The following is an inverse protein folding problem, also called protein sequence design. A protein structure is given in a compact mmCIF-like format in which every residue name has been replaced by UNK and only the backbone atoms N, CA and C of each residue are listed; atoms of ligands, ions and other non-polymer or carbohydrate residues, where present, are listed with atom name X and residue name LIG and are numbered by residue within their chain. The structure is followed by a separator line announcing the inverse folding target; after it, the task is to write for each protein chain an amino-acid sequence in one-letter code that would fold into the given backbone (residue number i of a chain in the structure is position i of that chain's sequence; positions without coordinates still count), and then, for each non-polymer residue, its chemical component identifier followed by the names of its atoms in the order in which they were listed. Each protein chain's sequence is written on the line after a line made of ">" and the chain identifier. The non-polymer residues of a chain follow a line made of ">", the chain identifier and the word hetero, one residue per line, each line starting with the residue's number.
data_IF_007577116749
#
_entry.id   IF_007577116749
#
_cell.length_a   1.000
_cell.length_b   1.000
_cell.length_c   1.000
_cell.angle_alpha   90.00
_cell.angle_beta   90.00
_cell.angle_gamma   90.00
#
_symmetry.space_group_name_H-M   'P 1'
#
loop_
_entity.id
_entity.type
_entity.pdbx_description
1 polymer ?
#
# COMPACT_ATOMS: atom_id res chain seq x y z
N UNK A 1 8.53 3.65 31.64
CA UNK A 1 7.42 3.55 30.43
C UNK A 1 8.45 4.03 29.09
N UNK A 2 9.14 3.11 28.30
CA UNK A 2 10.13 3.02 27.53
C UNK A 2 9.38 3.79 26.03
N UNK A 3 9.68 4.73 25.74
CA UNK A 3 8.91 5.93 24.60
C UNK A 3 9.56 4.89 23.08
N UNK A 4 8.87 4.45 21.93
CA UNK A 4 8.62 3.89 21.01
C UNK A 4 10.31 4.14 20.25
N UNK A 5 10.93 4.08 19.58
CA UNK A 5 11.70 4.37 18.75
C UNK A 5 11.04 4.21 17.48
N UNK A 6 10.57 3.29 17.11
CA UNK A 6 9.60 3.50 15.63
C UNK A 6 7.87 3.18 16.26
N UNK A 7 7.34 3.82 15.14
CA UNK A 7 5.70 3.47 15.19
C UNK A 7 5.11 3.03 14.02
N UNK A 8 4.71 2.13 13.66
CA UNK A 8 4.60 1.61 12.62
C UNK A 8 2.52 1.33 12.18
N UNK A 9 2.27 2.50 11.78
CA UNK A 9 0.59 2.68 11.49
C UNK A 9 0.48 1.84 10.51
N UNK A 10 -0.74 1.42 11.09
CA UNK A 10 -1.22 0.22 9.88
C UNK A 10 -3.13 0.12 9.79
N UNK A 11 -3.63 1.36 9.03
CA UNK A 11 -4.87 1.71 9.23
C UNK A 11 -5.45 2.10 7.81
N UNK A 12 -6.53 2.11 7.49
CA UNK A 12 -7.03 2.57 6.16
C UNK A 12 -6.48 3.79 5.28
N UNK A 13 -6.25 3.96 4.27
CA UNK A 13 -5.91 5.08 3.36
C UNK A 13 -6.54 6.04 3.87
N UNK A 14 -7.91 5.94 4.02
CA UNK A 14 -8.71 7.43 4.42
C UNK A 14 -7.88 8.07 5.57
N UNK A 15 -7.75 7.45 6.52
CA UNK A 15 -7.22 8.12 8.15
C UNK A 15 -5.59 7.89 8.31
N UNK A 16 -4.85 7.31 7.07
CA UNK A 16 -3.39 7.73 7.21
C UNK A 16 -2.65 8.29 7.68
N UNK A 17 -2.94 10.02 6.78
CA UNK A 17 -2.41 11.06 6.95
C UNK A 17 -2.86 11.22 8.58
N UNK A 18 -3.84 11.41 9.18
CA UNK A 18 -4.17 11.60 10.50
C UNK A 18 -3.54 11.37 11.43
N UNK A 19 -3.61 9.59 11.05
CA UNK A 19 -3.16 9.03 12.36
C UNK A 19 -1.03 9.10 12.08
N UNK A 20 -1.07 9.29 11.15
CA UNK A 20 0.62 9.29 11.52
C UNK A 20 0.82 11.21 11.73
N UNK A 21 0.79 12.18 11.36
CA UNK A 21 0.09 13.27 12.25
C UNK A 21 0.46 13.10 13.52
N UNK A 22 -0.68 11.78 14.42
CA UNK A 22 -1.08 12.49 15.20
C UNK A 22 0.13 11.49 16.69
N UNK A 23 0.81 10.54 15.82
CA UNK A 23 1.81 9.78 16.29
C UNK A 23 3.09 10.43 16.13
N UNK A 24 3.30 11.24 15.15
CA UNK A 24 4.46 12.26 15.47
C UNK A 24 4.32 13.12 16.20
N UNK A 25 3.26 13.60 16.50
CA UNK A 25 3.42 14.53 17.55
C UNK A 25 3.49 13.68 19.25
N UNK A 26 2.58 12.72 18.98
CA UNK A 26 2.66 11.94 20.41
C UNK A 26 4.12 11.09 20.83
N UNK A 27 4.76 11.05 19.53
CA UNK A 27 6.43 10.72 19.75
C UNK A 27 6.75 10.82 19.29
N UNK A 28 7.40 12.25 20.16
CA UNK A 28 8.57 13.59 19.39
C UNK A 28 9.79 12.61 18.82
N UNK A 29 10.61 11.58 19.73
CA UNK A 29 11.78 11.39 19.06
C UNK A 29 11.94 9.64 18.41
N UNK A 30 10.39 9.02 18.32
CA UNK A 30 10.00 8.07 17.18
C UNK A 30 10.08 8.49 15.85
N UNK A 31 10.63 7.30 15.36
CA UNK A 31 10.56 7.25 13.77
C UNK A 31 9.04 6.94 13.66
N UNK A 32 8.09 7.37 12.33
CA UNK A 32 6.84 6.91 12.21
C UNK A 32 6.98 6.55 10.82
N UNK A 33 6.24 5.05 10.53
CA UNK A 33 6.14 4.55 9.41
C UNK A 33 4.85 4.08 9.02
N UNK A 34 4.40 4.05 7.72
CA UNK A 34 2.97 3.41 7.21
C UNK A 34 3.49 1.91 6.91
N UNK A 35 2.36 1.31 6.81
CA UNK A 35 2.54 0.18 5.21
C UNK A 35 1.00 0.41 4.67
N UNK A 36 0.37 1.80 4.23
CA UNK A 36 -0.25 2.06 3.19
C UNK A 36 -0.19 1.20 1.96
N UNK A 37 -1.03 1.07 1.15
CA UNK A 37 -0.54 1.23 -0.80
C UNK A 37 -0.38 1.72 -0.85
N UNK A 38 -0.47 3.37 -0.73
CA UNK A 38 -0.41 4.35 -1.50
C UNK A 38 0.82 5.24 -1.00
N UNK A 39 1.50 6.16 -1.16
CA UNK A 39 2.56 7.31 -0.62
C UNK A 39 2.52 8.20 -1.20
N UNK A 40 2.07 8.79 -1.93
CA UNK A 40 2.50 10.16 -2.31
C UNK A 40 0.90 10.70 -1.74
N UNK A 41 0.32 10.70 -1.92
CA UNK A 41 -0.83 11.16 -1.26
C UNK A 41 -1.22 11.66 0.33
N UNK A 42 -0.81 10.68 1.57
CA UNK A 42 -0.70 10.62 2.48
C UNK A 42 0.22 11.67 3.25
N UNK A 43 1.78 11.74 1.59
CA UNK A 43 2.77 12.85 2.05
C UNK A 43 2.72 14.12 1.57
N UNK A 44 1.58 14.07 0.62
CA UNK A 44 1.38 15.46 0.13
C UNK A 44 0.10 16.50 1.24
N UNK A 45 -0.44 15.47 1.76
CA UNK A 45 -1.54 16.16 2.65
C UNK A 45 -0.78 16.67 3.88
N UNK A 46 0.20 15.80 4.52
CA UNK A 46 1.00 16.00 5.74
C UNK A 46 1.98 17.54 5.53
N UNK A 47 2.50 17.60 4.21
CA UNK A 47 3.18 18.30 3.46
C UNK A 47 2.10 19.76 3.65
N UNK A 48 1.13 19.50 3.04
CA UNK A 48 0.39 20.71 2.61
C UNK A 48 -0.61 21.32 4.26
N UNK A 49 -0.55 20.42 5.46
CA UNK A 49 -0.51 20.79 6.51
C UNK A 49 0.62 21.55 7.28
N UNK A 50 1.97 21.18 6.59
CA UNK A 50 3.18 22.09 7.65
C UNK A 50 3.64 21.41 8.40
N UNK A 51 3.23 19.77 8.55
CA UNK A 51 4.12 18.63 9.09
C UNK A 51 5.57 18.82 8.78
N UNK A 52 6.06 18.77 10.49
CA UNK A 52 7.27 18.49 10.25
C UNK A 52 7.64 16.99 9.92
N UNK A 53 8.51 16.37 8.72
CA UNK A 53 8.55 15.32 8.32
C UNK A 53 9.54 14.57 8.23
N UNK A 54 10.30 15.33 8.89
CA UNK A 54 12.12 14.62 9.52
C UNK A 54 12.25 13.61 9.99
N UNK A 55 11.00 12.53 10.75
CA UNK A 55 10.84 11.59 10.98
C UNK A 55 9.62 10.64 10.88
N UNK A 56 9.16 10.98 9.47
CA UNK A 56 8.28 10.32 8.96
C UNK A 56 8.95 9.46 7.38
N UNK A 57 8.76 7.98 7.70
CA UNK A 57 9.45 7.55 6.27
C UNK A 57 8.14 6.89 5.72
N UNK A 58 7.45 6.78 5.16
CA UNK A 58 6.77 6.04 4.01
C UNK A 58 6.85 4.92 4.12
N UNK A 59 6.08 3.41 4.04
CA UNK A 59 6.74 2.15 3.25
C UNK A 59 5.22 1.76 2.77
N UNK A 60 5.58 0.37 2.04
CA UNK A 60 4.50 -0.48 1.90
C UNK A 60 5.27 -2.16 1.87
N UNK A 61 5.26 -2.86 2.19
CA UNK A 61 5.11 -4.28 2.53
C UNK A 61 3.92 -4.95 1.13
N UNK A 62 4.83 -5.51 0.06
CA UNK A 62 3.90 -5.72 -1.46
C UNK A 62 3.48 -7.28 -0.81
N UNK A 63 2.75 -7.23 0.10
CA UNK A 63 2.44 -8.75 0.51
C UNK A 63 1.04 -8.74 1.06
N UNK A 64 0.05 -8.19 0.47
CA UNK A 64 -1.59 -7.98 0.70
C UNK A 64 -2.24 -9.32 0.22
N UNK A 65 -3.24 -10.01 0.92
CA UNK A 65 -4.23 -10.93 0.24
C UNK A 65 -5.67 -10.09 0.11
N UNK A 66 -6.17 -10.98 -1.16
CA UNK A 66 -7.87 -10.71 -1.39
C UNK A 66 -8.32 -10.50 0.02
N UNK A 67 -8.13 -10.74 1.56
CA UNK A 67 -8.71 -10.54 2.56
C UNK A 67 -8.07 -9.97 3.64
N UNK A 68 -8.63 -9.08 4.17
CA UNK A 68 -7.92 -8.43 5.08
C UNK A 68 -8.30 -8.75 6.53
N UNK A 69 -7.99 -8.27 7.68
CA UNK A 69 -8.03 -8.57 9.05
C UNK A 69 -7.41 -9.42 9.50
N UNK A 70 -7.36 -9.67 10.68
CA UNK A 70 -6.91 -10.57 12.16
C UNK A 70 -6.80 -11.41 11.50
N UNK A 71 -7.83 -11.70 10.84
CA UNK A 71 -8.21 -13.75 10.46
C UNK A 71 -7.11 -14.03 9.57
N UNK A 72 -6.31 -13.07 8.67
CA UNK A 72 -5.86 -13.33 7.44
C UNK A 72 -4.45 -12.93 7.99
N UNK A 73 -3.84 -12.75 8.95
CA UNK A 73 -2.24 -13.01 9.91
C UNK A 73 -2.28 -13.84 9.56
N UNK A 74 -0.56 -14.01 8.90
CA UNK A 74 0.43 -15.18 9.04
C UNK A 74 1.54 -14.55 9.36
N UNK A 75 2.21 -15.73 9.98
CA UNK A 75 3.94 -15.24 10.88
C UNK A 75 4.88 -15.28 9.51
N UNK A 76 4.44 -15.79 8.30
CA UNK A 76 5.25 -15.98 7.20
C UNK A 76 5.01 -14.77 6.10
N UNK A 77 3.90 -14.23 6.24
CA UNK A 77 3.47 -12.81 5.41
C UNK A 77 4.08 -12.49 4.36
N UNK A 78 5.61 -12.13 5.15
CA UNK A 78 6.24 -11.02 4.35
C UNK A 78 7.70 -11.89 3.90
N UNK A 79 7.78 -13.09 4.21
CA UNK A 79 8.94 -13.25 3.65
C UNK A 79 9.05 -13.72 2.31
N UNK A 80 10.30 -13.34 1.96
CA UNK A 80 10.77 -13.09 0.25
C UNK A 80 9.77 -11.85 -0.10
N UNK A 81 8.98 -11.43 0.48
CA UNK A 81 8.39 -9.81 0.00
C UNK A 81 8.90 -9.00 -0.58
N UNK A 82 9.07 -8.37 -1.35
CA UNK A 82 9.16 -6.64 -1.28
C UNK A 82 8.45 -5.93 -0.71
N UNK A 83 9.48 -5.33 0.08
CA UNK A 83 9.53 -3.47 1.05
C UNK A 83 9.76 -2.97 0.70
N UNK A 84 8.77 -1.93 -0.12
CA UNK A 84 9.37 -0.54 -0.86
C UNK A 84 9.33 0.07 0.80
N UNK A 85 10.31 0.93 0.84
CA UNK A 85 10.58 2.15 1.95
C UNK A 85 11.17 3.55 0.76
N UNK A 86 10.06 4.28 1.18
CA UNK A 86 10.03 5.53 0.94
C UNK A 86 11.32 6.42 1.51
N UNK A 87 11.85 7.27 0.70
CA UNK A 87 12.91 7.98 0.92
C UNK A 87 13.02 9.44 0.11
N UNK A 88 12.67 10.46 0.87
CA UNK A 88 13.56 12.25 0.07
C UNK A 88 14.72 12.61 0.69
N UNK A 89 14.83 13.73 0.19
CA UNK A 89 16.39 14.38 0.44
C UNK A 89 16.39 14.65 1.44
N UNK A 90 15.58 14.91 2.56
CA UNK A 90 15.97 14.86 4.03
C UNK A 90 15.64 13.80 4.79
N UNK A 91 15.71 12.75 4.16
CA UNK A 91 15.54 12.12 4.78
C UNK A 91 16.76 11.14 5.64
N UNK A 92 16.70 10.92 6.85
CA UNK A 92 18.12 10.80 7.66
C UNK A 92 18.66 9.46 7.52
N UNK A 93 19.38 8.68 7.12
CA UNK A 93 19.72 7.78 6.97
C UNK A 93 19.92 6.48 8.15
N UNK A 94 19.95 7.17 9.26
CA UNK A 94 19.97 6.61 10.66
C UNK A 94 17.90 5.77 10.52
N UNK A 95 17.33 6.62 9.94
CA UNK A 95 16.03 6.88 10.51
C UNK A 95 15.29 5.62 9.15
N UNK A 96 15.99 6.05 8.15
CA UNK A 96 15.36 5.01 7.02
C UNK A 96 16.10 3.58 7.51
N UNK A 97 17.61 3.38 7.73
CA UNK A 97 17.90 2.18 8.04
C UNK A 97 17.09 1.33 9.27
N UNK A 98 16.51 2.14 10.15
CA UNK A 98 15.68 1.16 11.18
C UNK A 98 14.31 0.90 10.31
N UNK A 99 13.55 1.66 9.82
CA UNK A 99 12.23 0.45 9.21
C UNK A 99 13.06 -0.32 8.14
N UNK A 100 14.15 -0.15 6.97
CA UNK A 100 14.48 -0.97 6.80
C UNK A 100 14.83 -2.56 7.47
N UNK A 101 15.34 -2.02 8.40
CA UNK A 101 15.44 -3.27 9.81
C UNK A 101 14.51 -4.10 10.04
N UNK A 102 13.35 -3.15 9.92
CA UNK A 102 11.77 -3.97 10.77
C UNK A 102 11.57 -4.82 9.14
N UNK A 103 11.60 -3.90 7.85
CA UNK A 103 11.16 -5.41 6.88
C UNK A 103 12.41 -6.58 6.71
N UNK A 104 13.90 -6.17 6.77
CA UNK A 104 14.54 -7.62 7.16
C UNK A 104 14.50 -8.56 8.45
N UNK A 105 14.16 -8.07 9.55
CA UNK A 105 13.41 -8.70 10.68
C UNK A 105 12.45 -9.63 10.31
N UNK A 106 11.28 -9.18 9.55
CA UNK A 106 10.36 -9.76 8.92
C UNK A 106 10.44 -10.28 7.90
N UNK A 107 11.95 -10.86 7.44
CA UNK A 107 12.04 -11.30 6.21
C UNK A 107 11.78 -10.87 4.86
N UNK A 108 11.37 -10.04 4.90
CA UNK A 108 11.28 -8.98 3.51
C UNK A 108 12.12 -8.34 3.00
N UNK A 109 12.47 -7.80 1.79
CA UNK A 109 13.23 -7.34 0.79
C UNK A 109 13.33 -6.41 0.88
N UNK A 110 14.11 -4.89 1.54
CA UNK A 110 13.61 -3.63 1.42
C UNK A 110 14.37 -3.08 0.17
N UNK A 111 13.52 -2.28 -0.63
CA UNK A 111 13.70 -1.82 -1.83
C UNK A 111 13.68 -0.12 -1.60
N UNK A 112 14.56 0.61 -2.00
CA UNK A 112 14.08 1.88 -1.82
C UNK A 112 13.72 2.82 -2.79
N UNK A 113 13.08 3.61 -2.77
CA UNK A 113 12.00 4.67 -3.79
C UNK A 113 11.68 5.78 -3.68
N UNK A 114 11.13 7.18 -4.53
CA UNK A 114 10.56 7.91 -3.99
C UNK A 114 8.93 7.59 -3.84
N UNK A 115 8.60 8.45 -3.36
CA UNK A 115 7.01 7.93 -2.98
C UNK A 115 6.50 8.32 -4.52
N UNK A 116 6.76 9.09 -5.49
CA UNK A 116 6.33 9.26 -6.89
C UNK A 116 6.55 7.96 -7.73
N UNK A 117 7.83 7.47 -7.47
CA UNK A 117 8.11 6.11 -8.19
C UNK A 117 7.50 4.97 -7.55
N UNK A 118 7.22 4.86 -6.24
CA UNK A 118 6.20 3.59 -5.38
C UNK A 118 5.30 3.85 -6.47
N UNK A 119 4.53 4.90 -6.50
CA UNK A 119 2.55 5.22 -6.99
C UNK A 119 2.77 4.87 -7.98
N UNK A 120 3.59 5.01 -8.72
CA UNK A 120 3.69 4.99 -10.70
C UNK A 120 4.33 3.68 -10.68
N UNK A 121 4.88 2.60 -9.93
CA UNK A 121 5.36 1.34 -10.04
C UNK A 121 4.06 0.75 -10.04
N UNK A 122 3.72 0.89 -8.77
CA UNK A 122 2.27 0.29 -8.23
C UNK A 122 0.72 0.20 -9.11
N UNK A 123 0.91 1.57 -9.64
CA UNK A 123 0.13 1.27 -10.83
C UNK A 123 -0.47 0.24 -11.54
N UNK A 124 0.94 0.37 -12.38
CA UNK A 124 1.48 -0.53 -13.52
C UNK A 124 1.00 -2.13 -13.01
N UNK A 125 1.61 -2.53 -11.93
CA UNK A 125 1.56 -4.00 -11.36
C UNK A 125 0.62 -4.46 -10.74
N UNK A 126 -0.32 -3.54 -10.27
CA UNK A 126 -1.05 -3.91 -8.98
C UNK A 126 -2.66 -3.16 -9.20
N UNK A 127 -2.55 -1.87 -9.41
CA UNK A 127 -3.65 -0.96 -9.56
C UNK A 127 -4.75 -1.30 -10.50
N UNK A 128 -4.17 -0.82 -11.50
CA UNK A 128 -4.66 -1.13 -13.47
C UNK A 128 -4.80 -2.42 -13.56
N UNK A 129 -4.22 -3.88 -13.43
CA UNK A 129 -4.56 -5.19 -12.72
C UNK A 129 -5.96 -5.31 -12.26
N UNK A 130 -5.72 -4.62 -11.52
CA UNK A 130 -7.07 -4.21 -10.28
C UNK A 130 -8.27 -4.07 -11.20
N UNK A 131 -7.90 -3.04 -12.08
CA UNK A 131 -9.59 -2.41 -12.49
C UNK A 131 -9.72 -3.02 -13.76
N UNK A 132 -9.02 -3.69 -14.75
CA UNK A 132 -8.81 -4.48 -15.41
C UNK A 132 -10.04 -5.70 -15.19
N UNK A 133 -9.06 -6.25 -14.08
CA UNK A 133 -10.38 -7.36 -13.66
C UNK A 133 -11.84 -7.58 -12.87
N UNK A 134 -11.80 -6.17 -12.11
CA UNK A 134 -13.07 -5.80 -11.83
C UNK A 134 -13.94 -5.51 -13.24
N UNK A 135 -13.58 -4.68 -14.34
CA UNK A 135 -14.12 -4.46 -15.85
C UNK A 135 -14.46 -5.75 -16.25
N UNK A 136 -13.66 -7.15 -16.71
CA UNK A 136 -13.90 -8.24 -16.51
C UNK A 136 -15.10 -8.65 -15.98
N UNK A 137 -15.10 -8.75 -14.77
CA UNK A 137 -16.08 -9.51 -13.44
C UNK A 137 -16.77 -8.76 -13.73
N UNK A 138 -17.53 -7.49 -13.68
CA UNK A 138 -18.66 -6.49 -13.83
C UNK A 138 -19.33 -7.28 -15.32
N UNK A 139 -18.62 -7.29 -16.43
CA UNK A 139 -19.20 -7.70 -17.98
C UNK A 139 -19.54 -9.19 -17.65
N UNK A 140 -19.27 -10.23 -17.03
CA UNK A 140 -19.36 -11.66 -17.06
C UNK A 140 -20.45 -11.88 -15.95
N UNK A 141 -20.54 -10.64 -15.33
CA UNK A 141 -22.38 -10.96 -14.01
C UNK A 141 -23.54 -10.62 -15.13
N UNK A 142 -23.26 -9.76 -16.19
CA UNK A 142 -24.28 -9.44 -16.86
C UNK A 142 -24.32 -10.57 -17.95
N UNK A 143 -23.29 -11.70 -18.14
CA UNK A 143 -23.62 -12.37 -19.37
C UNK A 143 -24.54 -13.42 -19.14
N UNK A 144 -24.85 -13.90 -20.85
CA UNK A 144 -25.95 -15.07 -20.56
C UNK A 144 -25.48 -16.36 -20.22
N UNK A 145 -25.58 -17.36 -19.92
CA UNK A 145 -25.25 -18.50 -18.80
C UNK A 145 -24.55 -19.42 -20.22
N UNK A 146 -24.97 -19.25 -21.02
CA UNK A 146 -24.18 -19.67 -22.97
C UNK A 146 -23.01 -19.42 -23.01
N UNK A 147 -22.49 -18.42 -22.41
CA UNK A 147 -21.07 -17.85 -22.38
C UNK A 147 -20.58 -18.29 -21.18
N UNK A 148 -21.02 -18.37 -20.30
CA UNK A 148 -20.14 -18.41 -19.08
C UNK A 148 -20.02 -20.13 -18.92
N UNK A 149 -20.76 -20.87 -19.45
CA UNK A 149 -20.39 -22.29 -19.96
C UNK A 149 -19.37 -22.58 -20.63
N UNK A 150 -18.85 -21.52 -21.41
CA UNK A 150 -17.22 -21.63 -22.18
C UNK A 150 -16.23 -21.41 -21.34
N UNK A 151 -16.89 -20.78 -19.84
CA UNK A 151 -15.32 -19.73 -19.26
C UNK A 151 -14.61 -21.04 -18.58
N UNK A 152 -13.23 -20.55 -19.20
CA UNK A 152 -12.20 -21.78 -18.41
C UNK A 152 -11.12 -20.98 -17.99
N UNK A 153 -10.34 -21.84 -17.51
CA UNK A 153 -8.95 -21.22 -16.59
C UNK A 153 -8.60 -20.14 -16.84
N UNK A 154 -8.68 -19.60 -18.11
CA UNK A 154 -7.91 -17.83 -18.43
C UNK A 154 -8.87 -17.18 -17.57
N UNK A 155 -10.18 -16.96 -18.12
CA UNK A 155 -11.48 -16.17 -17.14
C UNK A 155 -10.81 -16.25 -15.81
N UNK A 156 -10.95 -17.28 -15.18
CA UNK A 156 -10.55 -17.26 -13.49
C UNK A 156 -9.05 -16.90 -13.31
N UNK A 157 -8.50 -17.13 -13.86
CA UNK A 157 -6.98 -16.56 -13.65
C UNK A 157 -7.18 -14.69 -13.65
N UNK A 158 -7.81 -14.28 -14.58
CA UNK A 158 -7.57 -12.86 -14.85
C UNK A 158 -8.41 -12.26 -13.85
N UNK A 159 -10.14 -12.75 -13.39
CA UNK A 159 -10.87 -12.24 -12.60
C UNK A 159 -10.83 -12.80 -11.33
N UNK A 160 -9.78 -13.27 -10.75
CA UNK A 160 -9.47 -13.54 -9.38
C UNK A 160 -9.47 -12.58 -8.54
N UNK A 161 -8.69 -11.67 -9.02
CA UNK A 161 -8.47 -10.24 -7.96
C UNK A 161 -9.42 -9.94 -7.42
N UNK A 162 -10.55 -9.65 -8.89
CA UNK A 162 -11.92 -9.05 -8.68
C UNK A 162 -12.69 -8.67 -7.21
N UNK A 163 -12.48 -10.25 -7.06
CA UNK A 163 -13.22 -10.51 -5.64
C UNK A 163 -12.82 -10.17 -3.83
N UNK A 164 -11.64 -8.84 -4.35
CA UNK A 164 -11.12 -7.77 -3.20
C UNK A 164 -12.13 -7.10 -2.93
N UNK A 165 -11.79 -6.95 -1.65
CA UNK A 165 -12.98 -5.65 -1.07
C UNK A 165 -12.93 -4.56 -1.70
N UNK A 166 -14.44 -4.13 -2.38
CA UNK A 166 -14.18 -2.83 -3.30
C UNK A 166 -13.97 -1.56 -2.51
N UNK A 167 -14.49 -1.79 -1.27
CA UNK A 167 -14.29 -0.15 -0.58
C UNK A 167 -12.77 0.10 0.04
N UNK A 168 -11.94 -0.52 0.03
CA UNK A 168 -10.74 -0.56 0.45
C UNK A 168 -9.79 -0.07 -1.63
N UNK A 169 -10.66 -1.03 -2.22
CA UNK A 169 -9.68 -0.57 -4.16
C UNK A 169 -10.63 1.05 -4.30
N UNK A 170 -11.75 1.35 -3.98
CA UNK A 170 -12.34 2.89 -3.89
C UNK A 170 -11.34 3.68 -3.58
N UNK A 171 -10.62 3.64 -2.02
CA UNK A 171 -9.70 4.48 -1.24
C UNK A 171 -8.18 4.77 -2.28
N UNK A 172 -7.85 3.44 -2.53
CA UNK A 172 -6.81 3.16 -2.83
C UNK A 172 -6.76 3.81 -4.61
N UNK A 173 -7.76 3.31 -5.30
CA UNK A 173 -7.42 3.62 -6.81
C UNK A 173 -7.50 5.94 -6.67
N UNK A 174 -9.04 5.99 -5.71
CA UNK A 174 -8.77 7.29 -5.35
C UNK A 174 -7.70 8.33 -5.33
N UNK A 175 -6.64 7.75 -4.15
CA UNK A 175 -5.49 8.44 -4.00
C UNK A 175 -4.43 8.10 -5.17
N UNK A 176 -4.90 7.38 -6.00
CA UNK A 176 -3.51 6.89 -7.16
C UNK A 176 -3.92 6.94 -8.41
N UNK A 177 -5.28 7.77 -8.39
CA UNK A 177 -5.74 7.83 -9.92
C UNK A 177 -4.98 8.38 -11.29
N UNK A 178 -4.36 9.48 -10.96
CA UNK A 178 -3.25 9.90 -11.87
C UNK A 178 -2.38 8.91 -12.61
N UNK A 179 -1.69 8.40 -11.82
CA UNK A 179 -1.02 7.40 -12.68
C UNK A 179 -1.60 6.02 -13.35
N UNK A 180 -2.83 5.88 -12.10
CA UNK A 180 -3.83 4.70 -13.04
C UNK A 180 -3.87 4.86 -14.27
N UNK A 181 -5.00 6.02 -14.60
CA UNK A 181 -5.09 6.93 -16.07
C UNK A 181 -4.48 7.17 -17.23
N UNK A 182 -3.08 7.27 -16.67
CA UNK A 182 -2.03 7.36 -17.51
C UNK A 182 -1.56 6.14 -18.16
N UNK A 183 -1.60 4.97 -17.37
CA UNK A 183 -1.51 3.68 -18.09
C UNK A 183 -2.53 3.39 -18.89
N UNK A 184 -4.08 3.74 -18.48
CA UNK A 184 -4.99 2.95 -19.13
C UNK A 184 -4.96 3.36 -20.21
#
# INVERSE_FOLDING_TARGET
>A
DDAPSLVVVAVPPDVTADVIQAELERFPQAVVTDVASVKLEPFRTLQTRGVDLARYIGSHPLAGRERGGAISARADLFIGRPWVVCRDAETKASDLALVEALALDVGATPLEMTPEEHDRSVALISHVPQVVASLLAGRLAEAEEGALRLAGQGVRDTTRIAASAPELWVQILGANAEPVVEIL
#
